data_IF_357343132343
#
_entry.id   IF_357343132343
#
_cell.length_a   1.000
_cell.length_b   1.000
_cell.length_c   1.000
_cell.angle_alpha   90.00
_cell.angle_beta   90.00
_cell.angle_gamma   90.00
#
_symmetry.space_group_name_H-M   'P 1'
#
loop_
_entity.id
_entity.type
_entity.pdbx_description
1 polymer ?
#
# COMPACT_ATOMS: atom_id res chain seq x y z
N UNK A 1 -23.14 23.72 -1.09
CA UNK A 1 -23.68 22.05 -1.06
C UNK A 1 -22.65 21.10 -2.12
N UNK A 2 -22.04 21.89 -3.16
CA UNK A 2 -21.43 21.08 -4.26
C UNK A 2 -20.16 21.54 -4.18
N UNK A 3 -19.62 22.04 -3.34
CA UNK A 3 -18.05 22.65 -2.53
C UNK A 3 -17.99 21.28 -2.01
N UNK A 4 -18.94 21.12 -1.02
CA UNK A 4 -18.63 19.95 0.56
C UNK A 4 -18.49 18.56 -0.67
N UNK A 5 -19.43 17.84 -1.11
CA UNK A 5 -20.12 16.78 -2.02
C UNK A 5 -18.07 16.46 -2.20
N UNK A 6 -18.26 17.67 -3.32
CA UNK A 6 -16.57 17.13 -4.55
C UNK A 6 -15.30 16.71 -3.44
N UNK A 7 -15.49 17.71 -2.12
CA UNK A 7 -14.10 17.15 -1.24
C UNK A 7 -14.60 16.06 -0.27
N UNK A 8 -15.27 15.06 -0.27
CA UNK A 8 -15.77 14.04 -0.14
C UNK A 8 -15.58 12.78 -1.20
N UNK A 9 -16.23 13.23 -2.19
CA UNK A 9 -15.59 12.42 -3.28
C UNK A 9 -14.30 12.25 -3.39
N UNK A 10 -13.62 13.02 -3.55
CA UNK A 10 -12.12 12.95 -3.50
C UNK A 10 -11.34 12.46 -2.81
N UNK A 11 -11.62 12.22 -1.63
CA UNK A 11 -11.32 11.52 -0.03
C UNK A 11 -11.47 10.28 -0.25
N UNK A 12 -13.11 10.11 -0.43
CA UNK A 12 -13.04 8.37 -0.96
C UNK A 12 -12.50 8.03 -1.94
N UNK A 13 -11.71 8.62 -2.98
CA UNK A 13 -11.21 7.67 -3.85
C UNK A 13 -10.60 7.59 -4.07
N UNK A 14 -9.46 8.23 -2.84
CA UNK A 14 -7.90 8.52 -2.57
C UNK A 14 -8.04 7.09 -0.77
N UNK A 15 -8.91 7.37 -0.08
CA UNK A 15 -9.02 6.37 0.95
C UNK A 15 -9.32 4.68 0.45
N UNK A 16 -10.46 4.67 -0.24
CA UNK A 16 -10.97 3.12 -0.96
C UNK A 16 -10.03 2.56 -1.02
N UNK A 17 -9.41 2.78 -2.27
CA UNK A 17 -7.86 1.57 -2.47
C UNK A 17 -7.11 1.42 -1.33
N UNK A 18 -6.50 2.19 -0.33
CA UNK A 18 -6.16 2.41 1.12
C UNK A 18 -6.90 1.18 1.78
N UNK A 19 -8.08 1.17 2.27
CA UNK A 19 -8.91 1.15 2.74
C UNK A 19 -8.94 -0.95 2.51
N UNK A 20 -9.19 -1.02 1.20
CA UNK A 20 -9.50 -1.93 0.38
C UNK A 20 -8.26 -3.30 0.77
N UNK A 21 -7.22 -2.53 -0.04
CA UNK A 21 -5.87 -3.17 0.01
C UNK A 21 -5.19 -3.59 1.58
N UNK A 22 -5.64 -2.81 2.36
CA UNK A 22 -4.74 -2.51 3.93
C UNK A 22 -6.19 -3.76 4.36
N UNK A 23 -7.17 -3.61 3.94
CA UNK A 23 -7.99 -4.51 5.22
C UNK A 23 -7.71 -6.41 4.34
N UNK A 24 -7.53 -6.32 2.96
CA UNK A 24 -7.16 -7.39 2.43
C UNK A 24 -5.91 -8.12 2.89
N UNK A 25 -4.73 -7.13 3.29
CA UNK A 25 -3.36 -7.70 3.89
C UNK A 25 -3.60 -8.10 5.19
N UNK A 26 -4.22 -7.27 6.00
CA UNK A 26 -4.59 -7.22 7.20
C UNK A 26 -5.45 -8.33 7.67
N UNK A 27 -6.26 -9.09 6.81
CA UNK A 27 -6.74 -10.51 6.84
C UNK A 27 -6.15 -11.65 6.55
N UNK A 28 -5.44 -11.50 5.64
CA UNK A 28 -3.78 -12.38 4.75
C UNK A 28 -3.19 -12.44 6.00
N UNK A 29 -3.05 -11.61 7.21
CA UNK A 29 -1.99 -11.77 8.41
C UNK A 29 -2.52 -12.71 9.35
N UNK A 30 -4.00 -12.49 9.54
CA UNK A 30 -4.84 -12.99 10.73
C UNK A 30 -4.75 -14.59 9.80
N UNK A 31 -5.03 -14.61 9.03
CA UNK A 31 -5.35 -16.01 8.05
C UNK A 31 -3.80 -16.75 7.96
N UNK A 32 -3.34 -16.59 6.79
CA UNK A 32 -2.23 -16.99 6.42
C UNK A 32 -1.17 -17.34 7.24
N UNK A 33 -0.90 -15.81 7.37
CA UNK A 33 0.21 -15.64 8.50
C UNK A 33 0.21 -16.48 10.08
N UNK A 34 -0.83 -16.82 10.78
CA UNK A 34 -1.52 -17.79 11.45
C UNK A 34 -0.96 -19.36 11.34
N UNK A 35 -1.24 -19.22 9.96
CA UNK A 35 -1.06 -21.00 9.87
C UNK A 35 0.55 -21.45 9.36
N UNK A 36 1.33 -19.92 8.82
CA UNK A 36 2.37 -20.20 8.58
C UNK A 36 3.47 -19.88 9.85
N UNK A 37 2.76 -19.71 10.98
CA UNK A 37 3.30 -19.45 13.00
C UNK A 37 3.28 -21.00 13.20
N UNK A 38 1.77 -22.23 12.48
CA UNK A 38 1.79 -23.09 13.06
C UNK A 38 2.80 -24.17 12.58
N UNK A 39 3.83 -23.70 11.61
CA UNK A 39 4.91 -24.57 11.05
C UNK A 39 6.04 -24.51 11.94
N UNK A 40 6.28 -23.67 12.57
CA UNK A 40 7.30 -23.39 13.38
C UNK A 40 8.46 -23.27 13.26
N UNK A 41 8.81 -23.17 11.63
CA UNK A 41 9.86 -22.60 10.53
C UNK A 41 10.56 -21.51 10.72
N UNK A 42 11.65 -21.43 11.62
CA UNK A 42 12.03 -20.19 11.95
C UNK A 42 12.37 -19.43 10.24
N UNK A 43 11.58 -17.93 10.25
CA UNK A 43 12.11 -17.45 8.66
C UNK A 43 11.05 -17.46 7.76
N UNK A 44 10.38 -18.53 7.84
CA UNK A 44 9.33 -19.06 7.08
C UNK A 44 8.03 -17.53 6.44
N UNK A 45 7.74 -17.15 8.05
CA UNK A 45 6.86 -16.25 7.60
C UNK A 45 7.13 -15.12 7.44
N UNK A 46 8.36 -14.51 7.78
CA UNK A 46 9.12 -13.06 6.79
C UNK A 46 9.15 -13.59 5.15
N UNK A 47 9.19 -14.80 5.20
CA UNK A 47 9.44 -15.32 3.33
C UNK A 47 8.01 -15.40 2.83
N UNK A 48 7.01 -15.33 3.47
CA UNK A 48 6.05 -15.61 2.77
C UNK A 48 4.62 -13.93 2.93
N UNK A 49 5.03 -13.53 4.06
CA UNK A 49 4.39 -12.21 4.47
C UNK A 49 4.90 -10.94 3.59
N UNK A 50 6.70 -11.28 3.56
CA UNK A 50 7.32 -9.76 3.11
C UNK A 50 6.82 -9.66 1.51
N UNK A 51 6.57 -10.80 0.87
CA UNK A 51 5.93 -11.00 -0.67
C UNK A 51 4.71 -10.45 -0.83
N UNK A 52 3.91 -11.40 0.04
CA UNK A 52 2.42 -10.66 0.22
C UNK A 52 2.02 -9.31 0.35
N UNK A 53 2.95 -8.45 1.45
CA UNK A 53 2.67 -7.20 1.76
C UNK A 53 3.42 -6.46 0.77
N UNK A 54 4.22 -6.37 -0.16
CA UNK A 54 4.94 -5.84 -1.25
C UNK A 54 3.70 -6.29 -2.37
N UNK A 55 2.92 -7.21 -2.60
CA UNK A 55 1.81 -7.01 -3.77
C UNK A 55 0.81 -5.98 -3.12
N UNK A 56 0.52 -6.23 -1.84
CA UNK A 56 -0.94 -5.06 -1.46
C UNK A 56 -0.27 -3.73 -1.49
N UNK A 57 0.61 -3.24 -1.23
CA UNK A 57 1.13 -2.16 -0.96
C UNK A 57 1.43 -1.35 -2.23
N UNK A 58 1.55 -2.15 -3.59
CA UNK A 58 1.67 -2.02 -5.29
C UNK A 58 0.96 -2.30 -5.61
N UNK A 59 -0.33 -2.67 -5.45
CA UNK A 59 -2.23 -2.42 -5.75
C UNK A 59 -2.53 -0.98 -5.55
N UNK A 60 -2.14 -0.81 -3.98
CA UNK A 60 -2.43 0.45 -3.56
C UNK A 60 -1.72 1.98 -4.29
N UNK A 61 -1.18 0.85 -4.05
CA UNK A 61 -0.21 2.21 -4.94
C UNK A 61 -0.49 2.71 -6.33
N UNK A 62 -0.51 1.55 -7.67
CA UNK A 62 -1.30 1.49 -8.79
C UNK A 62 -2.59 2.07 -9.10
N UNK A 63 -3.54 1.62 -7.69
CA UNK A 63 -4.67 2.71 -8.17
C UNK A 63 -5.02 4.05 -7.90
N UNK A 64 -4.03 4.96 -6.97
CA UNK A 64 -3.73 5.82 -6.74
C UNK A 64 -2.55 6.34 -7.43
N UNK A 65 -1.59 6.34 -7.71
CA UNK A 65 -0.47 7.06 -8.02
C UNK A 65 0.45 7.52 -6.69
N UNK A 66 -0.30 7.54 -5.66
CA UNK A 66 0.37 7.95 -4.66
C UNK A 66 1.64 7.36 -3.59
N UNK A 67 2.97 7.85 -3.63
CA UNK A 67 3.80 7.25 -2.57
C UNK A 67 2.75 6.98 -1.12
N UNK A 68 2.60 8.13 -0.83
CA UNK A 68 1.56 8.57 1.05
C UNK A 68 0.83 6.50 1.04
N UNK A 69 0.02 6.16 -0.21
CA UNK A 69 -0.49 5.10 0.22
C UNK A 69 -0.09 3.96 0.43
N UNK A 70 1.08 3.75 0.04
CA UNK A 70 2.26 2.58 0.41
C UNK A 70 1.65 2.22 1.97
N UNK A 71 2.05 3.33 2.22
CA UNK A 71 2.48 3.29 4.21
C UNK A 71 1.24 3.47 4.68
N UNK A 72 0.03 3.75 4.13
CA UNK A 72 -1.45 4.22 5.04
C UNK A 72 -2.27 2.55 4.54
N UNK A 73 -1.38 1.92 3.79
CA UNK A 73 -2.17 0.67 3.59
C UNK A 73 -1.61 -0.06 4.45
N UNK A 74 -0.11 -0.18 5.28
CA UNK A 74 0.72 -0.57 6.03
C UNK A 74 -0.31 -0.54 7.41
N UNK A 75 -0.83 0.91 7.55
CA UNK A 75 -1.39 1.04 8.73
C UNK A 75 -2.30 0.73 9.05
N UNK A 76 -3.05 0.36 7.93
CA UNK A 76 -4.81 -0.05 8.03
C UNK A 76 -4.31 -1.88 8.77
N UNK A 77 -3.27 -1.73 7.72
CA UNK A 77 -3.61 -4.13 8.07
C UNK A 77 -2.78 -4.02 9.41
N UNK A 78 -1.92 -3.10 9.83
CA UNK A 78 -1.09 -3.55 11.58
C UNK A 78 -2.23 -2.22 12.47
N UNK A 79 -3.82 -1.53 11.61
CA UNK A 79 -4.61 -1.16 12.86
C UNK A 79 -5.96 -2.39 13.06
N UNK A 80 -5.86 -3.51 11.85
CA UNK A 80 -6.72 -4.55 11.69
C UNK A 80 -6.00 -5.67 12.58
N UNK A 81 -4.97 -5.61 12.62
CA UNK A 81 -3.63 -6.90 13.37
C UNK A 81 -4.29 -6.50 15.09
N UNK A 82 -4.35 -5.28 15.47
CA UNK A 82 -4.02 -4.55 16.87
C UNK A 82 -5.91 -4.92 17.31
N UNK A 83 -6.64 -5.23 16.57
CA UNK A 83 -8.25 -5.44 16.88
C UNK A 83 -8.19 -7.24 17.79
N UNK A 84 -7.18 -7.92 17.25
CA UNK A 84 -7.14 -9.37 17.68
C UNK A 84 -6.81 -9.42 19.28
N UNK A 85 -6.42 -7.77 19.94
CA UNK A 85 -6.34 -7.58 21.27
C UNK A 85 -8.00 -7.08 22.04
N UNK A 86 -8.74 -7.29 21.31
CA UNK A 86 -9.90 -7.23 21.87
C UNK A 86 -11.07 -8.60 21.52
N UNK A 87 -9.73 -9.98 21.43
CA UNK A 87 -9.73 -11.59 21.83
C UNK A 87 -9.72 -12.11 22.90
N UNK A 88 -10.75 -12.06 24.17
CA UNK A 88 -10.01 -12.57 25.48
C UNK A 88 -8.95 -13.31 25.24
N UNK A 89 -8.08 -13.27 26.34
CA UNK A 89 -6.85 -14.59 26.55
C UNK A 89 -5.78 -13.82 25.21
N UNK A 90 -5.63 -13.48 24.28
CA UNK A 90 -4.63 -12.99 23.92
C UNK A 90 -3.53 -12.54 24.60
N UNK A 91 -2.18 -13.26 24.58
CA UNK A 91 -1.26 -12.15 24.68
C UNK A 91 -1.00 -11.26 24.03
N UNK A 92 -0.36 -10.14 24.64
CA UNK A 92 -0.12 -8.57 23.62
C UNK A 92 1.04 -8.60 23.43
N UNK A 93 1.64 -9.27 23.12
CA UNK A 93 3.21 -9.26 22.40
C UNK A 93 3.10 -9.85 21.79
N UNK A 94 2.05 -11.08 21.40
CA UNK A 94 1.42 -12.09 20.19
C UNK A 94 0.81 -11.26 19.43
N UNK A 95 0.29 -9.82 19.58
CA UNK A 95 -0.42 -9.57 18.67
C UNK A 95 0.29 -8.15 17.95
N UNK A 96 1.15 -7.46 19.21
CA UNK A 96 1.73 -6.35 19.11
C UNK A 96 2.94 -6.28 17.94
N UNK A 97 4.14 -7.65 18.47
CA UNK A 97 4.92 -7.88 17.77
C UNK A 97 4.69 -7.92 15.77
N UNK A 98 3.94 -8.54 15.55
CA UNK A 98 3.68 -8.99 13.84
C UNK A 98 2.59 -7.49 13.66
N UNK A 99 2.33 -6.71 14.63
CA UNK A 99 1.60 -5.03 14.12
C UNK A 99 2.70 -4.67 13.78
N UNK A 100 3.97 -4.23 14.78
CA UNK A 100 4.91 -3.46 14.01
C UNK A 100 6.24 -4.32 13.54
N UNK A 101 5.71 -5.32 12.94
CA UNK A 101 6.79 -5.67 11.84
C UNK A 101 5.69 -5.48 10.37
N UNK A 102 4.07 -5.53 10.30
CA UNK A 102 3.50 -4.63 9.02
C UNK A 102 4.11 -3.67 8.84
N UNK A 103 4.34 -2.51 10.09
CA UNK A 103 4.34 -0.97 9.69
C UNK A 103 5.64 -0.88 9.79
N UNK A 104 7.11 -1.87 9.90
CA UNK A 104 8.21 -1.78 9.36
C UNK A 104 8.90 -2.33 7.92
N UNK A 105 7.71 -3.07 7.60
CA UNK A 105 7.85 -3.62 6.17
C UNK A 105 6.82 -2.26 5.29
N UNK A 106 6.07 -1.85 5.84
CA UNK A 106 5.36 -0.79 5.00
C UNK A 106 6.44 0.40 5.18
N UNK A 107 6.70 0.58 6.17
CA UNK A 107 8.26 1.65 5.71
C UNK A 107 9.66 1.56 4.97
N UNK A 108 9.89 0.12 5.28
CA UNK A 108 11.36 -0.22 4.21
C UNK A 108 10.67 -0.28 2.78
N UNK A 109 9.60 -0.87 2.58
CA UNK A 109 8.84 0.05 1.06
C UNK A 109 9.33 1.21 0.32
N UNK A 110 8.59 1.93 1.51
CA UNK A 110 8.08 3.46 1.31
C UNK A 110 9.48 3.73 0.83
N UNK A 111 10.46 3.82 2.04
CA UNK A 111 11.85 4.39 1.88
C UNK A 111 12.29 3.76 0.92
N UNK A 112 12.56 2.38 0.68
CA UNK A 112 13.06 2.14 -0.86
C UNK A 112 12.99 2.73 -2.09
N UNK A 113 11.70 2.77 -2.05
CA UNK A 113 11.04 3.54 -3.05
C UNK A 113 11.58 5.10 -3.16
N UNK A 114 11.33 5.53 -2.05
CA UNK A 114 11.68 6.96 -1.91
C UNK A 114 13.42 7.07 -2.57
N UNK A 115 13.90 6.00 -1.92
CA UNK A 115 15.59 5.86 -2.25
C UNK A 115 15.90 5.68 -3.96
N UNK A 116 15.32 4.88 -4.52
CA UNK A 116 15.11 4.86 -5.94
C UNK A 116 14.55 6.10 -6.66
N UNK A 117 13.56 6.77 -6.33
CA UNK A 117 13.57 8.01 -7.06
C UNK A 117 14.37 8.71 -6.46
N UNK A 118 14.83 9.14 -5.50
CA UNK A 118 16.02 10.06 -5.19
C UNK A 118 16.87 9.86 -6.11
N UNK A 119 17.27 8.96 -6.17
CA UNK A 119 18.53 7.79 -7.35
C UNK A 119 18.36 8.22 -8.80
N UNK A 120 16.55 8.52 -9.07
CA UNK A 120 16.84 8.76 -10.38
C UNK A 120 16.50 7.72 -11.63
N UNK A 121 16.58 6.52 -10.59
CA UNK A 121 15.91 5.08 -11.31
C UNK A 121 14.67 4.68 -11.36
N UNK A 122 13.83 5.32 -10.61
CA UNK A 122 12.52 5.82 -10.96
C UNK A 122 12.07 7.39 -11.69
N UNK A 123 11.25 6.83 -12.92
CA UNK A 123 11.08 8.06 -13.23
C UNK A 123 10.27 8.50 -12.42
N UNK A 124 10.37 10.23 -12.17
CA UNK A 124 9.07 10.50 -11.48
C UNK A 124 7.87 10.93 -12.56
N UNK A 125 7.36 10.19 -12.28
CA UNK A 125 5.74 10.49 -13.01
C UNK A 125 4.95 11.60 -12.36
N UNK A 126 5.10 12.55 -13.12
CA UNK A 126 4.98 13.92 -12.94
C UNK A 126 3.88 14.79 -13.96
N UNK A 127 2.90 15.22 -13.96
CA UNK A 127 2.55 16.03 -15.13
C UNK A 127 3.01 16.48 -16.33
N UNK A 128 3.99 16.39 -16.59
CA UNK A 128 5.21 17.13 -17.13
C UNK A 128 5.11 15.83 -18.49
N UNK A 129 5.27 14.43 -18.07
CA UNK A 129 5.02 13.46 -18.99
C UNK A 129 3.39 13.52 -19.67
N UNK A 130 2.61 13.83 -19.83
CA UNK A 130 1.54 14.36 -20.10
C UNK A 130 1.67 15.62 -20.94
N UNK A 131 1.77 16.40 -20.57
CA UNK A 131 2.68 17.80 -21.35
C UNK A 131 3.70 17.20 -22.94
N UNK A 132 4.20 16.26 -23.04
CA UNK A 132 4.82 15.85 -23.85
C UNK A 132 4.27 15.03 -24.51
N UNK A 133 3.45 14.21 -24.33
CA UNK A 133 2.42 13.34 -25.04
C UNK A 133 1.68 14.60 -26.00
N UNK A 134 1.06 14.86 -25.53
CA UNK A 134 -0.06 15.95 -26.10
C UNK A 134 0.72 17.04 -27.17
N UNK A 135 2.08 17.27 -27.31
CA UNK A 135 2.84 18.17 -28.26
C UNK A 135 3.47 16.76 -29.34
N UNK A 136 3.59 15.71 -29.41
CA UNK A 136 3.77 14.34 -29.86
C UNK A 136 2.50 13.78 -31.09
N UNK A 137 1.57 14.22 -30.78
CA UNK A 137 0.56 14.51 -32.06
C UNK A 137 0.61 15.43 -33.21
N UNK A 138 1.18 14.35 -34.02
CA UNK A 138 1.45 15.05 -35.60
C UNK A 138 0.07 15.36 -36.25
N UNK A 139 0.63 17.11 -36.23
CA UNK A 139 -0.58 17.70 -37.09
C UNK A 139 -0.58 17.43 -38.58
N UNK A 140 -1.81 16.33 -38.47
CA UNK A 140 -1.86 16.03 -39.95
C UNK A 140 -2.74 17.34 -40.47
N UNK A 141 -1.55 17.91 -41.51
CA UNK A 141 -1.77 18.92 -42.45
C UNK A 141 -2.25 18.71 -43.66
N UNK A 142 -3.76 18.60 -43.46
CA UNK A 142 -4.65 18.24 -44.82
C UNK A 142 -4.10 19.41 -45.90
N UNK A 143 -3.55 18.50 -47.18
CA UNK A 143 -3.53 19.08 -48.43
C UNK A 143 -4.62 19.19 -49.41
N UNK A 144 -5.11 20.22 -50.04
CA UNK A 144 -5.97 20.06 -51.02
C UNK A 144 -5.89 18.75 -51.77
#
# INVERSE_FOLDING_TARGET
MEAMDNHWSALLERLAPVLFWGSVWGLWEATAGHAVHLLHIPGLAGAVMLPAAVVFMSRAFAATGREETIFLTGCVAAALKLLDLLVPGRNLLAVVNPAQFILLEALAVTGVRAAFKAAGVIRRSGPLAESERGRAKPRFEGRP
#
